data_IF_288207650583
#
_entry.id   IF_288207650583
#
_cell.length_a   1.000
_cell.length_b   1.000
_cell.length_c   1.000
_cell.angle_alpha   90.00
_cell.angle_beta   90.00
_cell.angle_gamma   90.00
#
_symmetry.space_group_name_H-M   'P 1'
#
loop_
_entity.id
_entity.type
_entity.pdbx_description
1 polymer ?
#
# COMPACT_ATOMS: atom_id res chain seq x y z
N UNK A 1 -58.73 36.75 -25.54
CA UNK A 1 -57.94 37.99 -24.52
C UNK A 1 -57.41 37.16 -23.81
N UNK A 2 -55.76 36.39 -23.91
CA UNK A 2 -54.86 37.08 -23.14
C UNK A 2 -55.14 36.23 -21.90
N UNK A 3 -53.83 35.31 -21.20
CA UNK A 3 -52.27 35.51 -21.91
C UNK A 3 -51.55 34.43 -21.12
N UNK A 4 -50.31 34.12 -22.10
CA UNK A 4 -49.96 33.08 -21.95
C UNK A 4 -48.62 33.32 -20.58
N UNK A 5 -48.49 32.55 -19.59
CA UNK A 5 -47.38 32.56 -18.51
C UNK A 5 -46.39 31.48 -19.35
N UNK A 6 -45.07 31.62 -19.39
CA UNK A 6 -43.96 30.91 -19.46
C UNK A 6 -43.09 30.63 -18.50
N UNK A 7 -43.12 29.87 -17.42
CA UNK A 7 -42.20 29.91 -16.20
C UNK A 7 -41.10 28.93 -16.92
N UNK A 8 -40.30 29.63 -16.93
CA UNK A 8 -38.62 29.43 -16.96
C UNK A 8 -38.22 29.24 -15.75
N UNK A 9 -37.67 27.84 -15.61
CA UNK A 9 -37.33 27.27 -14.22
C UNK A 9 -35.56 27.67 -14.77
N UNK A 10 -35.02 28.72 -13.64
CA UNK A 10 -33.38 28.89 -13.72
C UNK A 10 -33.33 27.76 -12.72
N UNK A 11 -32.07 26.40 -13.45
CA UNK A 11 -31.40 25.98 -12.73
C UNK A 11 -30.62 27.08 -12.21
N UNK A 12 -30.60 27.35 -10.89
CA UNK A 12 -29.38 27.78 -10.15
C UNK A 12 -28.30 26.96 -9.66
N UNK A 13 -27.21 27.14 -10.30
CA UNK A 13 -26.03 26.14 -9.77
C UNK A 13 -25.33 26.89 -8.79
N UNK A 14 -25.67 26.06 -7.44
CA UNK A 14 -24.69 26.72 -6.25
C UNK A 14 -23.45 26.54 -6.60
N UNK A 15 -22.54 27.23 -6.95
CA UNK A 15 -21.42 26.97 -6.63
C UNK A 15 -20.74 27.33 -5.50
N UNK A 16 -20.28 26.23 -4.09
CA UNK A 16 -20.11 26.39 -3.33
C UNK A 16 -18.29 26.39 -3.25
N UNK A 17 -17.99 27.92 -3.29
CA UNK A 17 -16.91 28.55 -3.39
C UNK A 17 -16.03 27.54 -1.72
N UNK A 18 -15.72 26.73 -1.82
CA UNK A 18 -14.58 26.40 -0.72
C UNK A 18 -13.60 27.51 -0.96
N UNK A 19 -13.76 28.14 0.12
CA UNK A 19 -12.14 29.04 0.48
C UNK A 19 -11.04 28.28 0.93
N UNK A 20 -10.50 27.37 -0.07
CA UNK A 20 -9.12 26.72 1.23
C UNK A 20 -8.02 27.64 1.43
N UNK A 21 -7.93 27.84 3.08
CA UNK A 21 -7.02 28.70 3.50
C UNK A 21 -5.80 28.31 3.08
N UNK A 22 -4.70 29.10 2.53
CA UNK A 22 -4.05 28.56 2.28
C UNK A 22 -2.69 28.74 3.41
N UNK A 23 -2.61 27.95 3.94
CA UNK A 23 -1.77 27.74 5.05
C UNK A 23 -0.28 27.73 4.99
N UNK A 24 0.79 29.07 5.75
CA UNK A 24 1.65 29.00 4.87
C UNK A 24 2.81 27.45 5.21
N UNK A 25 3.91 27.14 4.68
CA UNK A 25 4.60 26.52 4.37
C UNK A 25 5.13 25.95 5.81
N UNK A 26 3.99 25.57 6.71
CA UNK A 26 4.67 24.75 7.73
C UNK A 26 4.42 22.92 7.13
N UNK A 27 5.72 22.35 7.43
CA UNK A 27 5.64 21.05 6.82
C UNK A 27 4.09 20.24 7.23
N UNK A 28 3.53 20.21 6.08
CA UNK A 28 1.95 19.80 6.94
C UNK A 28 2.46 18.36 6.69
N UNK A 29 2.17 17.50 8.01
CA UNK A 29 1.73 16.31 8.14
C UNK A 29 1.30 15.85 7.25
N UNK A 30 2.04 14.81 6.17
CA UNK A 30 1.11 14.11 5.75
C UNK A 30 -0.37 13.08 5.65
N UNK A 31 -0.37 13.25 6.98
CA UNK A 31 -1.49 12.52 7.71
C UNK A 31 -2.70 13.12 7.96
N UNK A 32 -2.71 14.41 8.16
CA UNK A 32 -3.20 15.34 8.41
C UNK A 32 -3.91 16.36 7.42
N UNK A 33 -3.83 15.44 5.97
CA UNK A 33 -4.09 16.26 4.63
C UNK A 33 -5.42 15.22 4.87
N UNK A 34 -6.95 15.75 4.46
CA UNK A 34 -7.93 14.53 4.06
C UNK A 34 -7.46 14.64 2.31
N UNK A 35 -7.88 13.68 1.69
CA UNK A 35 -6.97 13.92 0.35
C UNK A 35 -8.31 13.91 -0.50
N UNK A 36 -8.15 14.77 -1.52
CA UNK A 36 -9.10 14.91 -2.33
C UNK A 36 -8.99 15.04 -4.15
N UNK A 37 -8.97 13.49 -4.31
CA UNK A 37 -8.28 13.05 -5.42
C UNK A 37 -8.56 14.02 -6.51
N UNK A 38 -9.70 14.24 -6.61
CA UNK A 38 -10.31 15.35 -8.44
C UNK A 38 -9.73 16.63 -7.84
N UNK A 39 -9.92 16.83 -6.98
CA UNK A 39 -9.28 18.77 -6.41
C UNK A 39 -7.53 18.79 -6.25
N UNK A 40 -7.20 17.89 -5.75
CA UNK A 40 -5.51 17.76 -5.78
C UNK A 40 -5.13 17.05 -6.79
N UNK A 41 -5.73 17.04 -8.32
CA UNK A 41 -5.84 16.26 -9.00
C UNK A 41 -4.09 16.57 -9.38
N UNK A 42 -3.50 15.18 -10.37
CA UNK A 42 -2.06 15.71 -10.66
C UNK A 42 -1.82 16.34 -11.99
N UNK A 43 -0.96 16.84 -12.18
CA UNK A 43 -0.71 17.70 -13.49
C UNK A 43 0.69 17.07 -13.83
N UNK A 44 0.37 15.84 -13.76
CA UNK A 44 1.71 15.27 -14.73
C UNK A 44 2.63 14.69 -13.60
N UNK A 45 3.68 13.81 -13.98
CA UNK A 45 4.15 13.35 -12.99
C UNK A 45 5.09 14.07 -11.94
N UNK A 46 5.45 13.61 -11.26
CA UNK A 46 6.39 15.10 -10.24
C UNK A 46 7.82 14.80 -10.62
N UNK A 47 8.32 15.81 -10.42
CA UNK A 47 9.98 16.16 -10.67
C UNK A 47 10.92 16.03 -9.92
N UNK A 48 10.83 14.57 -9.67
CA UNK A 48 12.15 14.47 -8.52
C UNK A 48 13.73 14.86 -9.00
N UNK A 49 14.05 15.59 -7.70
CA UNK A 49 15.52 16.08 -7.60
C UNK A 49 16.36 14.41 -8.09
N UNK A 50 17.72 14.62 -8.41
CA UNK A 50 18.59 13.02 -8.13
C UNK A 50 18.20 12.40 -9.22
N UNK A 51 18.55 11.50 -8.91
CA UNK A 51 18.90 9.89 -9.98
C UNK A 51 17.11 9.20 -9.92
N UNK A 52 16.67 9.38 -8.97
CA UNK A 52 15.10 8.70 -8.78
C UNK A 52 13.91 9.65 -9.90
N UNK A 53 13.64 8.74 -10.62
CA UNK A 53 12.59 9.96 -12.01
C UNK A 53 10.81 8.64 -11.71
N UNK A 54 10.08 9.67 -11.82
CA UNK A 54 8.68 9.35 -11.61
C UNK A 54 8.71 9.05 -13.32
N UNK A 55 8.09 8.01 -13.53
CA UNK A 55 8.17 7.38 -15.08
C UNK A 55 6.24 7.17 -15.90
N UNK A 56 5.70 6.88 -14.85
CA UNK A 56 4.37 6.73 -15.22
C UNK A 56 2.95 6.68 -14.39
N UNK A 57 1.97 7.52 -14.14
CA UNK A 57 1.23 7.78 -13.45
C UNK A 57 0.10 6.55 -13.27
N UNK A 58 -0.12 5.38 -12.42
CA UNK A 58 -0.61 4.68 -12.56
C UNK A 58 -2.29 4.30 -11.82
N UNK A 59 -2.36 5.68 -10.76
CA UNK A 59 -4.02 5.42 -10.83
C UNK A 59 -4.81 7.18 -11.09
N UNK A 60 -5.80 7.10 -10.59
CA UNK A 60 -6.31 8.65 -11.05
C UNK A 60 -6.91 9.17 -12.26
N UNK A 61 -7.23 10.32 -12.76
CA UNK A 61 -7.65 10.86 -13.63
C UNK A 61 -7.02 11.15 -15.10
N UNK A 62 -5.56 11.70 -14.76
CA UNK A 62 -4.50 11.43 -15.51
C UNK A 62 -4.02 10.30 -15.63
N UNK A 63 -4.30 9.26 -15.08
CA UNK A 63 -3.43 7.73 -15.67
C UNK A 63 -3.91 7.35 -16.99
N UNK A 64 -2.96 6.97 -17.99
CA UNK A 64 -2.70 5.95 -18.86
C UNK A 64 -4.20 4.69 -18.71
N UNK A 65 -3.76 4.64 -17.50
CA UNK A 65 -4.91 3.21 -17.36
C UNK A 65 -6.09 3.62 -16.98
N UNK A 66 -6.90 4.84 -17.02
CA UNK A 66 -7.91 5.55 -17.13
C UNK A 66 -8.97 4.93 -15.93
N UNK A 67 -8.10 4.91 -14.83
CA UNK A 67 -8.96 4.30 -13.64
C UNK A 67 -10.17 5.03 -12.84
N UNK A 68 -10.25 6.20 -13.41
CA UNK A 68 -11.74 6.55 -12.96
C UNK A 68 -12.46 5.71 -13.96
N UNK A 69 -12.28 5.37 -14.95
CA UNK A 69 -13.46 4.15 -15.54
C UNK A 69 -13.90 3.12 -15.23
N UNK A 70 -13.24 2.88 -14.03
CA UNK A 70 -14.13 1.73 -13.06
C UNK A 70 -13.87 2.15 -11.78
N UNK A 71 -13.95 3.61 -11.80
CA UNK A 71 -15.13 4.24 -10.59
C UNK A 71 -13.46 4.24 -9.48
N UNK A 72 -12.12 4.31 -9.79
CA UNK A 72 -11.23 4.62 -9.17
C UNK A 72 -10.55 6.10 -9.16
N UNK A 73 -11.17 6.98 -8.43
CA UNK A 73 -10.60 8.69 -8.81
C UNK A 73 -9.61 8.38 -7.96
N UNK A 74 -8.75 7.90 -6.58
CA UNK A 74 -7.79 7.88 -6.57
C UNK A 74 -7.82 6.84 -4.98
N UNK A 75 -6.51 6.28 -4.98
CA UNK A 75 -6.42 4.80 -4.44
C UNK A 75 -4.80 4.78 -3.31
N UNK A 76 -3.97 4.13 -2.74
CA UNK A 76 -2.99 4.28 -2.15
C UNK A 76 -2.01 2.72 -2.35
N UNK A 77 -1.31 3.00 -1.75
CA UNK A 77 -0.49 1.70 -1.58
C UNK A 77 0.21 0.89 -3.03
N UNK A 78 -0.58 0.06 -4.09
CA UNK A 78 -0.38 -0.51 -4.87
C UNK A 78 1.29 -1.68 -4.70
N UNK A 79 0.54 -2.67 -4.06
CA UNK A 79 1.47 -3.91 -3.22
C UNK A 79 1.39 -5.09 -4.79
N UNK A 80 2.38 -5.16 -5.09
CA UNK A 80 2.73 -6.12 -6.05
C UNK A 80 3.22 -7.35 -5.97
N UNK A 81 2.45 -8.32 -6.65
CA UNK A 81 3.30 -9.86 -6.48
C UNK A 81 2.79 -10.43 -8.06
N UNK A 82 3.89 -11.69 -8.25
CA UNK A 82 3.67 -12.10 -9.28
C UNK A 82 2.72 -13.83 -9.13
N UNK A 83 1.67 -13.94 -9.71
CA UNK A 83 0.42 -14.81 -9.19
C UNK A 83 0.87 -16.02 -9.76
N UNK A 84 2.05 -16.43 -10.14
CA UNK A 84 3.03 -17.81 -10.27
C UNK A 84 1.94 -18.37 -11.83
N UNK A 85 1.25 -17.66 -13.05
CA UNK A 85 1.21 -17.50 -14.15
C UNK A 85 1.56 -16.65 -14.63
N UNK A 86 3.04 -15.64 -14.40
CA UNK A 86 3.32 -14.75 -15.16
C UNK A 86 2.28 -13.59 -15.08
N UNK A 87 1.13 -13.67 -14.22
CA UNK A 87 0.77 -12.13 -14.05
C UNK A 87 0.66 -11.72 -13.16
N UNK A 88 0.73 -9.94 -13.19
CA UNK A 88 0.94 -9.18 -11.74
C UNK A 88 -0.35 -9.22 -11.36
N UNK A 89 -0.81 -9.24 -9.80
CA UNK A 89 -1.41 -8.83 -9.07
C UNK A 89 -1.14 -7.52 -8.86
N UNK A 90 -1.89 -6.30 -8.31
CA UNK A 90 -1.32 -5.57 -7.52
C UNK A 90 -2.60 -4.68 -6.64
N UNK A 91 -2.25 -4.81 -5.41
CA UNK A 91 -3.64 -4.66 -4.22
C UNK A 91 -2.78 -2.98 -4.23
N UNK A 92 -4.49 -2.46 -4.01
CA UNK A 92 -4.47 -0.75 -3.61
C UNK A 92 -5.54 -1.30 -2.57
N UNK A 93 -4.95 -0.30 -1.51
CA UNK A 93 -5.82 0.05 -0.20
C UNK A 93 -7.27 0.98 -0.25
N UNK A 94 -7.43 1.94 0.00
CA UNK A 94 -8.27 2.60 0.37
C UNK A 94 -8.55 3.47 -0.95
N UNK A 95 -9.88 2.98 -1.69
CA UNK A 95 -10.07 3.88 -2.88
C UNK A 95 -10.49 4.68 -2.90
N UNK A 96 -10.68 6.26 -3.28
CA UNK A 96 -12.14 6.98 -3.33
C UNK A 96 -13.03 6.37 -4.68
N UNK A 97 -14.20 7.08 -5.19
CA UNK A 97 -15.17 6.73 -6.41
C UNK A 97 -16.12 7.64 -6.21
N UNK A 98 -16.67 7.61 -6.95
CA UNK A 98 -18.51 8.04 -6.67
C UNK A 98 -19.59 6.83 -6.23
N UNK A 99 -20.13 7.46 -5.53
CA UNK A 99 -21.26 7.03 -5.15
C UNK A 99 -21.82 7.91 -3.95
N UNK A 100 -22.45 6.94 -3.25
CA UNK A 100 -22.92 7.23 -1.66
C UNK A 100 -21.95 7.74 -0.65
N UNK A 101 -21.81 8.88 -0.32
CA UNK A 101 -20.51 9.19 0.44
C UNK A 101 -20.61 8.49 1.65
N UNK A 102 -19.49 8.47 2.31
CA UNK A 102 -19.50 7.52 3.79
C UNK A 102 -19.08 9.07 4.84
N UNK A 103 -20.82 9.30 5.19
CA UNK A 103 -20.43 10.74 5.84
C UNK A 103 -20.19 10.63 7.14
N UNK A 104 -20.29 9.01 7.87
CA UNK A 104 -19.88 8.43 9.13
C UNK A 104 -18.53 8.33 9.50
N UNK A 105 -17.88 8.42 8.11
CA UNK A 105 -16.34 8.19 8.46
C UNK A 105 -15.81 9.85 7.96
N UNK A 106 -16.39 11.07 7.78
CA UNK A 106 -16.01 12.22 7.46
C UNK A 106 -15.77 12.24 5.83
N UNK A 107 -16.21 11.62 5.08
CA UNK A 107 -15.84 11.28 4.17
C UNK A 107 -16.46 12.24 2.71
N UNK A 108 -16.70 13.08 1.83
CA UNK A 108 -17.66 13.00 0.56
C UNK A 108 -17.38 12.68 -0.48
N UNK A 109 -16.81 10.99 -0.60
CA UNK A 109 -16.50 10.31 -1.81
C UNK A 109 -17.20 8.85 -0.67
N UNK A 110 -17.58 8.07 -2.47
CA UNK A 110 -17.75 6.26 -2.23
C UNK A 110 -16.22 5.57 -1.54
N UNK A 111 -15.91 4.98 -0.60
CA UNK A 111 -14.61 4.46 -0.45
C UNK A 111 -15.21 3.13 -0.09
N UNK A 112 -14.26 2.38 -0.99
CA UNK A 112 -14.12 0.24 -0.57
C UNK A 112 -12.38 0.66 0.17
N UNK A 113 -12.80 -0.59 1.10
CA UNK A 113 -10.95 -0.95 1.13
C UNK A 113 -9.88 -1.25 0.85
N UNK A 114 -10.84 -2.03 -0.19
CA UNK A 114 -10.01 -2.64 -1.20
C UNK A 114 -9.71 -2.72 -2.72
N UNK A 115 -9.12 -2.29 -3.69
CA UNK A 115 -9.04 -3.30 -4.95
C UNK A 115 -7.92 -3.58 -5.79
N UNK A 116 -8.15 -4.68 -6.63
CA UNK A 116 -7.14 -4.96 -7.60
C UNK A 116 -6.90 -4.89 -8.58
N UNK A 117 -6.06 -4.49 -9.06
CA UNK A 117 -5.74 -4.82 -10.57
C UNK A 117 -5.23 -5.94 -11.10
N UNK A 118 -4.85 -6.49 -12.47
CA UNK A 118 -4.21 -7.42 -13.01
C UNK A 118 -3.53 -6.45 -13.69
N UNK A 119 -2.29 -7.30 -14.48
CA UNK A 119 -1.43 -6.96 -15.80
C UNK A 119 -0.27 -8.41 -15.88
N UNK A 120 -0.08 -8.09 -17.21
CA UNK A 120 0.91 -8.82 -17.87
C UNK A 120 2.66 -7.71 -18.68
N UNK A 121 2.37 -6.67 -17.93
CA UNK A 121 3.47 -6.14 -18.24
C UNK A 121 4.69 -7.02 -17.27
N UNK A 122 5.74 -6.82 -18.19
CA UNK A 122 7.28 -7.86 -17.48
C UNK A 122 8.17 -6.30 -17.58
N UNK A 123 8.39 -5.54 -18.47
CA UNK A 123 9.14 -4.80 -18.92
C UNK A 123 8.51 -3.28 -18.16
N UNK A 124 8.86 -2.62 -17.46
CA UNK A 124 7.79 -1.48 -16.51
C UNK A 124 8.38 -0.03 -16.95
N UNK A 125 9.17 0.06 -17.90
CA UNK A 125 10.03 1.35 -18.35
C UNK A 125 9.28 2.10 -19.38
N UNK A 126 8.01 1.47 -19.93
CA UNK A 126 7.07 1.96 -20.50
C UNK A 126 5.85 2.43 -19.68
N UNK A 127 6.00 2.10 -18.67
CA UNK A 127 4.53 1.93 -17.91
C UNK A 127 3.85 0.35 -17.37
N UNK A 128 2.91 0.89 -16.43
CA UNK A 128 2.09 -0.92 -16.04
C UNK A 128 1.03 -0.41 -16.38
N UNK A 129 0.63 -1.63 -17.39
CA UNK A 129 -0.96 -1.21 -18.14
C UNK A 129 -1.71 -2.33 -17.29
N UNK A 130 -2.90 -1.83 -16.76
CA UNK A 130 -4.34 -3.20 -16.12
C UNK A 130 -4.70 -3.62 -17.25
N UNK A 131 -5.29 -4.47 -17.13
CA UNK A 131 -6.01 -5.74 -18.02
C UNK A 131 -7.18 -6.01 -17.07
N UNK A 132 -7.29 -6.13 -15.93
CA UNK A 132 -8.79 -6.24 -15.54
C UNK A 132 -8.47 -5.87 -13.80
N UNK A 133 -9.57 -5.92 -13.61
CA UNK A 133 -10.00 -5.23 -12.02
C UNK A 133 -11.03 -6.46 -11.61
N UNK A 134 -10.66 -5.93 -9.77
CA UNK A 134 -11.43 -6.79 -8.69
C UNK A 134 -11.99 -6.08 -7.77
N UNK A 135 -13.25 -5.21 -7.87
CA UNK A 135 -13.34 -4.02 -7.25
C UNK A 135 -13.65 -4.87 -5.74
N UNK A 136 -13.04 -4.55 -5.01
CA UNK A 136 -13.62 -4.19 -3.10
C UNK A 136 -14.09 -5.85 -2.72
N UNK A 137 -12.91 -6.49 -3.24
CA UNK A 137 -12.67 -8.14 -2.82
C UNK A 137 -13.33 -8.64 -1.46
N UNK A 138 -12.61 -7.50 -0.80
CA UNK A 138 -12.49 -7.96 0.91
C UNK A 138 -13.32 -6.32 1.60
N UNK A 139 -14.87 -6.11 1.65
CA UNK A 139 -15.50 -4.95 2.12
C UNK A 139 -14.73 -5.14 3.53
N UNK A 140 -14.99 -3.63 4.21
CA UNK A 140 -15.25 -3.42 5.16
C UNK A 140 -16.70 -3.13 5.82
N UNK A 141 -16.86 -2.35 6.98
CA UNK A 141 -18.16 -2.52 7.42
C UNK A 141 -18.37 -0.72 7.18
N UNK A 142 -16.85 -0.03 7.30
CA UNK A 142 -16.73 1.30 7.52
C UNK A 142 -17.33 1.81 8.27
N UNK A 143 -17.40 1.10 9.37
CA UNK A 143 -18.06 1.99 11.07
C UNK A 143 -16.41 2.29 11.63
N UNK A 144 -16.35 3.78 12.12
CA UNK A 144 -15.35 3.80 12.86
C UNK A 144 -15.87 3.22 14.42
N UNK A 145 -14.24 2.95 14.78
CA UNK A 145 -14.12 2.30 16.58
C UNK A 145 -15.06 0.40 16.22
N UNK A 146 -15.47 0.38 14.81
CA UNK A 146 -15.37 -1.50 14.75
C UNK A 146 -14.66 -1.50 13.60
N UNK A 147 -14.57 -1.45 12.38
CA UNK A 147 -13.57 -1.32 11.30
C UNK A 147 -14.42 -0.46 10.33
N UNK A 148 -13.54 0.51 9.81
CA UNK A 148 -13.42 1.37 9.18
C UNK A 148 -12.83 1.38 8.08
N UNK A 149 -11.24 -0.06 7.77
CA UNK A 149 -11.16 -0.26 5.92
C UNK A 149 -10.60 -1.62 6.99
N UNK A 150 -10.35 -2.43 6.05
CA UNK A 150 -9.65 -3.64 5.73
C UNK A 150 -8.41 -3.66 4.76
N UNK A 151 -7.16 -3.27 5.19
CA UNK A 151 -6.16 -2.69 4.27
C UNK A 151 -5.25 -4.07 3.74
N UNK A 152 -5.14 -4.19 2.74
CA UNK A 152 -4.29 -4.91 2.18
C UNK A 152 -2.50 -4.52 2.48
N UNK A 153 -1.33 -5.38 3.03
CA UNK A 153 -0.89 -4.85 3.73
C UNK A 153 0.82 -5.69 2.68
N UNK A 154 0.40 -6.76 2.27
CA UNK A 154 1.65 -7.81 1.72
C UNK A 154 0.22 -8.82 0.40
N UNK A 155 1.02 -9.25 -0.71
CA UNK A 155 0.77 -10.21 -1.62
C UNK A 155 1.71 -11.43 -1.92
N UNK A 156 0.97 -12.42 -1.75
CA UNK A 156 2.12 -13.48 -2.41
C UNK A 156 1.27 -14.62 -2.99
N UNK A 157 2.15 -15.33 -3.79
CA UNK A 157 1.62 -16.98 -4.53
C UNK A 157 2.42 -17.80 -4.29
N UNK A 158 1.65 -18.71 -3.63
CA UNK A 158 2.35 -20.37 -3.02
C UNK A 158 1.64 -21.54 -3.80
N UNK A 159 1.52 -22.45 -4.22
CA UNK A 159 1.25 -23.26 -4.86
C UNK A 159 0.03 -23.17 -5.72
N UNK A 160 -0.07 -21.93 -6.29
CA UNK A 160 -1.09 -21.51 -7.27
C UNK A 160 -2.22 -21.38 -6.57
N UNK A 161 -1.99 -21.10 -5.57
CA UNK A 161 -2.88 -20.24 -3.93
C UNK A 161 -2.23 -18.45 -3.97
N UNK A 162 -3.29 -17.68 -4.21
CA UNK A 162 -2.69 -16.56 -3.78
C UNK A 162 -3.10 -16.17 -2.47
N UNK A 163 -1.87 -15.15 -1.63
CA UNK A 163 -2.17 -15.20 -0.45
C UNK A 163 -1.59 -13.50 -0.24
N UNK A 164 -3.26 -12.80 0.58
CA UNK A 164 -2.81 -11.49 0.62
C UNK A 164 -2.83 -10.91 2.13
N UNK A 165 -2.13 -10.40 2.63
CA UNK A 165 -1.87 -10.00 4.39
C UNK A 165 -2.48 -9.05 4.38
N UNK A 166 -3.73 -8.53 5.34
CA UNK A 166 -4.85 -7.38 5.77
C UNK A 166 -4.46 -7.11 6.91
N UNK A 167 -4.83 -5.37 7.37
CA UNK A 167 -4.85 -4.92 8.46
C UNK A 167 -5.95 -4.78 9.08
N UNK A 168 -7.03 -5.00 9.41
CA UNK A 168 -8.31 -4.70 10.18
C UNK A 168 -7.96 -3.00 10.69
N UNK A 169 -7.85 -1.87 9.88
CA UNK A 169 -8.01 -0.73 10.98
C UNK A 169 -9.56 0.05 11.63
N UNK A 170 -9.32 -0.12 12.96
CA UNK A 170 -10.23 0.67 13.66
C UNK A 170 -10.71 1.55 13.30
N UNK A 171 -9.37 2.61 13.66
CA UNK A 171 -9.36 3.90 13.60
C UNK A 171 -8.09 4.74 13.02
N UNK A 172 -8.57 5.74 12.27
CA UNK A 172 -7.68 6.62 11.76
C UNK A 172 -6.88 7.88 12.69
N UNK A 173 -6.03 8.00 13.34
CA UNK A 173 -5.12 8.72 14.19
C UNK A 173 -4.14 9.74 13.61
N UNK A 174 -3.83 10.76 13.72
CA UNK A 174 -2.77 11.76 13.46
C UNK A 174 -1.33 11.03 14.05
N UNK A 175 -0.92 12.13 12.80
CA UNK A 175 0.92 12.08 12.81
C UNK A 175 1.17 10.59 12.01
N UNK A 176 0.84 9.59 11.56
CA UNK A 176 0.85 8.73 10.86
C UNK A 176 0.58 7.41 11.97
N UNK A 177 -0.44 7.59 12.89
CA UNK A 177 -1.03 6.70 13.78
C UNK A 177 -2.44 6.33 13.34
N UNK A 178 -2.53 4.83 13.60
CA UNK A 178 -3.91 4.14 13.66
C UNK A 178 -4.06 2.82 14.48
N UNK A 179 -5.21 2.66 15.02
CA UNK A 179 -5.32 1.22 15.58
C UNK A 179 -6.11 0.17 14.55
N UNK A 180 -5.35 -0.75 15.11
CA UNK A 180 -6.05 -2.20 14.41
C UNK A 180 -6.33 -3.34 15.00
N UNK A 181 -7.13 -3.71 14.94
CA UNK A 181 -8.18 -4.98 15.65
C UNK A 181 -7.31 -5.93 15.50
N UNK A 182 -7.07 -6.57 14.28
CA UNK A 182 -5.42 -7.54 14.03
C UNK A 182 -5.25 -7.55 12.54
N UNK A 183 -4.27 -8.22 12.26
CA UNK A 183 -4.21 -8.51 11.09
C UNK A 183 -4.03 -9.81 10.93
N UNK A 184 -4.53 -10.46 9.19
CA UNK A 184 -4.87 -11.39 8.86
C UNK A 184 -4.79 -11.85 7.39
N UNK A 185 -4.53 -13.43 7.16
CA UNK A 185 -4.39 -13.70 5.55
C UNK A 185 -5.77 -13.86 5.15
N UNK A 186 -5.75 -13.33 4.10
CA UNK A 186 -6.95 -14.27 2.75
C UNK A 186 -6.69 -14.86 1.69
N UNK A 187 -7.17 -15.63 1.21
CA UNK A 187 -6.59 -16.98 0.21
C UNK A 187 -7.69 -16.84 -0.84
N UNK A 188 -7.10 -16.86 -2.41
CA UNK A 188 -7.80 -17.03 -3.62
C UNK A 188 -7.02 -18.20 -3.92
N UNK A 189 -7.83 -19.20 -4.80
CA UNK A 189 -7.56 -20.50 -5.13
C UNK A 189 -7.87 -19.94 -6.80
N UNK A 190 -8.23 -19.03 -7.25
CA UNK A 190 -9.06 -18.97 -8.71
C UNK A 190 -8.61 -17.95 -9.46
N UNK A 191 -7.27 -17.22 -9.08
CA UNK A 191 -6.07 -16.74 -9.52
C UNK A 191 -6.16 -14.91 -9.09
N UNK A 192 -7.36 -14.85 -8.03
CA UNK A 192 -7.40 -13.49 -7.00
C UNK A 192 -8.53 -13.01 -7.72
N UNK A 193 -9.38 -13.83 -7.97
CA UNK A 193 -10.71 -12.94 -8.45
C UNK A 193 -11.99 -13.15 -7.43
N UNK A 194 -12.16 -14.30 -6.51
CA UNK A 194 -12.19 -14.52 -5.30
C UNK A 194 -11.47 -15.01 -4.01
N UNK A 195 -11.85 -13.87 -2.69
CA UNK A 195 -11.09 -14.30 -1.64
C UNK A 195 -11.95 -14.59 -0.35
N UNK A 196 -11.15 -15.15 0.47
CA UNK A 196 -11.63 -15.65 1.46
C UNK A 196 -10.91 -15.43 3.19
N UNK A 197 -11.06 -14.60 3.95
CA UNK A 197 -10.77 -14.76 5.03
C UNK A 197 -10.11 -15.57 5.43
N UNK A 198 -8.93 -16.10 6.23
CA UNK A 198 -8.53 -17.03 6.71
C UNK A 198 -8.65 -16.87 8.16
N UNK A 199 -9.85 -16.71 9.24
CA UNK A 199 -9.31 -16.34 10.44
C UNK A 199 -8.75 -16.75 11.47
N UNK A 200 -8.24 -17.89 11.01
CA UNK A 200 -7.85 -19.12 11.82
C UNK A 200 -5.49 -18.56 11.62
N UNK A 201 -5.48 -17.27 10.89
CA UNK A 201 -4.37 -16.54 10.75
C UNK A 201 -4.39 -15.18 11.47
N UNK A 202 -5.53 -15.00 12.39
CA UNK A 202 -5.23 -13.64 12.98
C UNK A 202 -4.85 -13.17 14.21
N UNK A 203 -3.67 -12.45 13.59
CA UNK A 203 -2.51 -11.85 15.04
C UNK A 203 -3.87 -10.65 15.86
N UNK A 204 -4.31 -10.70 16.72
CA UNK A 204 -4.93 -9.47 17.43
C UNK A 204 -4.02 -8.84 18.32
N UNK A 205 -4.50 -7.25 17.81
CA UNK A 205 -3.73 -6.06 18.18
C UNK A 205 -4.60 -5.54 19.95
N UNK A 206 -4.57 -6.89 20.88
CA UNK A 206 -5.23 -6.11 21.87
C UNK A 206 -4.29 -5.07 22.52
N UNK A 207 -3.05 -4.96 22.77
CA UNK A 207 -2.74 -3.98 23.55
C UNK A 207 -2.28 -2.74 22.31
N UNK A 208 -2.27 -2.66 21.18
CA UNK A 208 -1.44 -2.06 20.23
C UNK A 208 0.11 -1.84 19.93
N UNK A 209 0.51 -3.14 20.28
CA UNK A 209 1.87 -3.46 20.12
C UNK A 209 1.99 -4.99 19.39
N UNK A 210 1.21 -5.29 18.74
CA UNK A 210 1.50 -6.50 17.83
C UNK A 210 2.32 -6.00 16.54
N UNK A 211 3.22 -7.20 16.65
CA UNK A 211 4.52 -6.87 15.90
C UNK A 211 3.84 -7.35 14.17
N UNK A 212 3.09 -7.28 13.63
CA UNK A 212 2.87 -8.43 12.62
C UNK A 212 1.42 -7.96 11.84
N UNK A 213 1.41 -6.54 12.23
CA UNK A 213 0.04 -5.64 11.59
C UNK A 213 0.48 -5.54 10.75
N UNK A 214 1.40 -4.59 9.54
CA UNK A 214 1.52 -4.26 8.58
C UNK A 214 2.62 -5.36 7.96
N UNK A 215 2.64 -5.58 6.83
CA UNK A 215 3.37 -6.90 6.55
C UNK A 215 4.23 -6.46 4.81
N UNK A 216 5.09 -7.50 4.87
CA UNK A 216 5.89 -7.64 3.57
C UNK A 216 6.16 -9.33 3.29
N UNK A 217 5.79 -9.82 1.66
CA UNK A 217 6.44 -11.25 2.00
C UNK A 217 7.44 -11.13 0.74
N UNK A 218 8.11 -12.35 1.25
CA UNK A 218 9.53 -12.39 0.52
C UNK A 218 9.35 -14.31 0.09
N UNK A 219 9.64 -14.53 -1.21
CA UNK A 219 9.85 -15.94 -1.37
C UNK A 219 11.32 -16.45 -1.21
N UNK A 220 11.93 -17.09 -0.53
CA UNK A 220 13.19 -17.52 -0.66
C UNK A 220 13.87 -19.11 0.03
N UNK A 221 14.18 -19.70 -0.83
CA UNK A 221 14.85 -20.93 -0.13
C UNK A 221 14.00 -21.97 0.01
N UNK A 222 12.52 -21.86 -0.27
CA UNK A 222 11.07 -22.76 0.12
C UNK A 222 10.28 -22.60 1.59
N UNK A 223 10.85 -20.80 1.63
CA UNK A 223 10.69 -20.48 2.98
C UNK A 223 9.55 -18.95 2.42
N UNK A 224 8.36 -18.67 3.21
CA UNK A 224 8.04 -17.48 2.87
C UNK A 224 8.76 -17.00 4.30
N UNK A 225 8.98 -15.94 3.94
CA UNK A 225 9.23 -14.67 5.33
C UNK A 225 8.37 -13.65 5.16
N UNK A 226 8.05 -12.98 6.24
CA UNK A 226 7.40 -12.60 6.85
C UNK A 226 7.62 -11.33 7.38
N UNK A 227 8.39 -9.76 6.92
CA UNK A 227 8.39 -8.89 7.86
C UNK A 227 7.25 -8.10 8.41
N UNK A 228 7.43 -7.74 9.26
CA UNK A 228 6.24 -6.87 10.13
C UNK A 228 6.70 -5.76 10.83
N UNK A 229 5.56 -5.26 11.04
CA UNK A 229 5.80 -3.77 11.98
C UNK A 229 4.45 -3.77 13.28
N UNK A 230 4.19 -2.81 13.85
CA UNK A 230 3.23 -2.92 14.77
C UNK A 230 2.73 -1.83 13.74
N UNK A 231 1.15 -1.73 13.91
CA UNK A 231 0.11 -0.71 13.39
C UNK A 231 1.07 0.91 13.16
N UNK A 232 0.56 1.67 12.54
CA UNK A 232 1.23 3.02 12.54
C UNK A 232 2.65 2.95 12.15
N UNK A 233 3.19 4.16 11.93
CA UNK A 233 4.60 4.32 11.18
C UNK A 233 5.84 4.82 11.96
N UNK A 234 6.93 4.60 11.75
CA UNK A 234 8.06 4.86 13.02
C UNK A 234 8.32 3.40 13.85
N UNK A 235 7.78 2.78 13.29
CA UNK A 235 8.03 1.38 14.45
C UNK A 235 9.38 0.52 13.77
N UNK A 236 9.85 -0.21 15.15
CA UNK A 236 10.89 -1.26 14.93
C UNK A 236 10.13 -2.34 13.81
N UNK A 237 11.07 -3.25 12.68
CA UNK A 237 10.80 -4.00 11.69
C UNK A 237 11.07 -5.10 11.93
N UNK A 238 10.20 -6.19 12.19
CA UNK A 238 10.87 -7.90 12.62
C UNK A 238 10.46 -8.75 10.93
N UNK A 239 10.92 -9.80 11.44
CA UNK A 239 11.11 -10.84 10.47
C UNK A 239 10.91 -12.17 11.12
N UNK A 240 9.22 -13.14 10.28
CA UNK A 240 9.38 -14.39 10.87
C UNK A 240 9.25 -14.79 9.38
N UNK A 241 9.46 -16.44 9.25
CA UNK A 241 9.34 -17.31 8.38
C UNK A 241 8.73 -18.70 8.62
N UNK A 242 8.19 -18.81 7.62
CA UNK A 242 7.89 -20.70 7.85
C UNK A 242 7.85 -21.16 6.04
N UNK A 243 7.80 -22.74 6.22
CA UNK A 243 7.53 -23.67 4.99
C UNK A 243 6.80 -22.49 3.91
N UNK A 244 6.94 -22.54 2.95
CA UNK A 244 5.79 -22.13 1.42
C UNK A 244 4.70 -22.98 1.73
N UNK A 245 4.44 -24.27 2.03
CA UNK A 245 3.35 -25.66 2.19
C UNK A 245 2.46 -24.80 3.65
N UNK A 246 3.09 -23.98 4.87
CA UNK A 246 2.55 -23.80 5.72
C UNK A 246 2.26 -22.18 5.73
N UNK A 247 1.97 -21.41 4.93
CA UNK A 247 1.76 -20.45 4.91
C UNK A 247 0.18 -20.15 5.58
N UNK A 248 -0.30 -20.68 5.69
CA UNK A 248 -1.34 -20.62 6.26
C UNK A 248 -1.91 -20.80 7.69
N UNK A 249 -0.65 -22.10 8.03
CA UNK A 249 -0.57 -22.37 9.65
C UNK A 249 0.28 -21.03 10.62
N UNK A 250 -0.88 -20.31 11.15
CA UNK A 250 0.29 -19.47 11.89
C UNK A 250 1.22 -19.95 13.33
N UNK A 251 0.89 -21.27 13.35
CA UNK A 251 1.90 -22.22 14.46
C UNK A 251 2.93 -22.63 14.04
N UNK A 252 3.15 -22.22 12.93
CA UNK A 252 4.83 -22.98 11.77
C UNK A 252 5.78 -21.84 11.38
N UNK A 253 5.16 -20.84 12.30
CA UNK A 253 5.85 -19.70 11.69
C UNK A 253 7.41 -19.69 12.79
N UNK A 254 8.25 -18.95 12.51
CA UNK A 254 9.90 -19.30 13.07
C UNK A 254 9.99 -17.96 13.16
N UNK A 255 10.35 -17.30 14.19
CA UNK A 255 10.64 -16.05 14.81
C UNK A 255 12.10 -15.63 15.21
N UNK A 256 12.58 -14.58 14.12
CA UNK A 256 14.12 -14.27 14.55
C UNK A 256 14.38 -13.52 15.65
N UNK A 257 15.47 -13.84 16.79
CA UNK A 257 15.37 -13.36 17.95
C UNK A 257 16.44 -12.57 17.99
N UNK A 258 16.74 -12.28 16.85
CA UNK A 258 18.70 -11.91 16.83
C UNK A 258 19.52 -12.87 16.30
N UNK A 259 19.69 -13.75 16.96
CA UNK A 259 20.63 -14.72 16.62
C UNK A 259 20.48 -16.06 16.45
N UNK A 260 18.87 -16.03 16.60
CA UNK A 260 18.32 -17.77 16.62
C UNK A 260 16.82 -17.77 15.64
N UNK A 261 16.47 -18.60 14.81
CA UNK A 261 15.10 -18.88 14.93
C UNK A 261 13.66 -19.43 15.66
N UNK A 262 13.12 -18.52 16.63
CA UNK A 262 12.17 -19.42 17.12
C UNK A 262 10.90 -20.00 17.12
N UNK A 263 10.76 -21.07 17.13
CA UNK A 263 9.38 -21.60 16.63
C UNK A 263 8.48 -21.52 17.41
N UNK A 264 7.02 -20.43 16.88
CA UNK A 264 5.78 -20.22 17.56
C UNK A 264 5.72 -19.22 18.43
N UNK A 265 6.83 -18.63 18.52
CA UNK A 265 7.10 -17.50 19.16
C UNK A 265 7.00 -16.16 18.86
N UNK A 266 6.32 -15.63 18.70
CA UNK A 266 5.98 -13.97 18.28
C UNK A 266 6.45 -12.60 18.85
N UNK A 267 6.53 -12.92 20.48
CA UNK A 267 7.94 -12.12 21.17
C UNK A 267 8.88 -12.59 21.44
N UNK A 268 9.72 -13.25 21.22
CA UNK A 268 11.00 -13.13 20.92
C UNK A 268 11.29 -12.65 20.14
N UNK A 269 10.41 -12.71 19.11
CA UNK A 269 11.49 -11.55 18.00
C UNK A 269 11.94 -10.67 18.00
N UNK A 270 12.97 -10.11 17.84
CA UNK A 270 13.79 -9.02 17.65
C UNK A 270 14.00 -7.93 16.93
N UNK A 271 14.27 -6.72 16.99
CA UNK A 271 13.93 -5.99 15.71
C UNK A 271 14.81 -6.14 14.78
N UNK A 272 14.84 -6.12 13.66
CA UNK A 272 15.81 -6.39 12.47
C UNK A 272 16.54 -5.10 12.03
N UNK A 273 15.54 -3.87 11.83
CA UNK A 273 15.29 -2.68 11.24
C UNK A 273 14.91 -1.37 12.30
N UNK A 274 15.23 -0.37 12.39
CA UNK A 274 13.97 0.53 13.10
C UNK A 274 13.38 1.35 12.21
N UNK A 275 12.63 2.36 12.45
CA UNK A 275 11.76 3.07 11.98
C UNK A 275 11.68 2.55 10.18
N UNK A 276 10.54 1.44 10.46
CA UNK A 276 9.52 1.60 9.64
C UNK A 276 7.88 2.15 9.21
N UNK A 277 7.60 1.80 8.02
CA UNK A 277 6.64 2.19 7.61
C UNK A 277 5.66 0.74 6.73
N UNK A 278 5.15 1.42 5.65
CA UNK A 278 4.80 0.57 4.89
C UNK A 278 6.47 0.03 3.89
N UNK A 279 6.10 -1.30 4.16
CA UNK A 279 7.18 -1.39 3.64
C UNK A 279 7.37 -2.85 2.46
N UNK A 280 8.34 -2.86 1.40
CA UNK A 280 8.40 -4.12 0.60
C UNK A 280 9.79 -4.67 0.77
N UNK A 281 10.32 -5.92 0.41
CA UNK A 281 11.44 -6.79 0.57
C UNK A 281 11.16 -7.35 -1.10
N UNK A 282 12.46 -7.75 -1.53
CA UNK A 282 12.68 -8.85 -2.80
C UNK A 282 14.65 -9.45 -2.91
N UNK A 283 14.57 -10.13 -3.25
CA UNK A 283 15.57 -10.35 -3.83
C UNK A 283 15.90 -9.82 -4.92
N UNK A 284 17.61 -8.98 -5.53
CA UNK A 284 17.28 -8.40 -6.35
C UNK A 284 19.17 -9.01 -7.10
N UNK A 285 18.80 -9.50 -8.38
CA UNK A 285 19.87 -10.19 -9.09
C UNK A 285 20.78 -9.24 -9.18
N UNK A 286 20.86 -7.82 -9.30
CA UNK A 286 21.69 -6.98 -10.21
C UNK A 286 22.63 -6.93 -8.93
N UNK A 287 22.09 -6.47 -7.71
CA UNK A 287 22.99 -6.74 -6.46
C UNK A 287 23.52 -7.79 -6.05
N UNK A 288 23.02 -8.93 -5.96
CA UNK A 288 23.22 -10.40 -5.36
C UNK A 288 22.92 -9.74 -3.59
N UNK A 289 21.82 -9.26 -3.73
CA UNK A 289 21.14 -8.98 -2.48
C UNK A 289 19.89 -8.73 -2.06
N UNK A 290 19.59 -9.01 -0.72
CA UNK A 290 18.46 -8.44 -0.39
C UNK A 290 18.01 -6.94 -0.17
N UNK A 291 16.98 -6.58 -1.30
CA UNK A 291 16.42 -4.75 -1.06
C UNK A 291 15.21 -4.74 -0.39
N UNK A 292 15.21 -3.63 0.91
CA UNK A 292 14.17 -3.49 1.64
C UNK A 292 13.83 -1.72 1.01
N UNK A 293 12.50 -1.46 1.02
CA UNK A 293 12.05 -0.21 0.54
C UNK A 293 11.07 0.07 1.16
N UNK A 294 11.47 1.23 2.28
CA UNK A 294 10.12 2.05 3.32
C UNK A 294 10.86 3.39 3.65
N UNK A 295 9.54 3.59 4.02
CA UNK A 295 9.40 5.34 4.42
C UNK A 295 10.31 5.51 6.10
N UNK A 296 11.16 6.08 6.25
CA UNK A 296 12.21 6.54 7.17
C UNK A 296 11.41 7.18 8.14
N UNK A 297 11.52 7.79 9.34
CA UNK A 297 10.97 8.54 10.32
C UNK A 297 10.96 9.86 9.96
N UNK A 298 12.05 10.40 8.78
CA UNK A 298 11.97 11.57 8.13
C UNK A 298 11.53 11.96 7.48
N UNK A 299 10.95 11.19 6.87
CA UNK A 299 9.43 10.88 5.40
C UNK A 299 10.13 10.66 4.19
N UNK A 300 11.62 10.30 4.26
CA UNK A 300 12.09 9.84 3.03
C UNK A 300 11.64 8.85 2.58
N UNK A 301 11.97 8.09 1.17
CA UNK A 301 11.88 7.11 0.79
C UNK A 301 13.07 6.32 0.75
N UNK A 302 13.70 5.18 1.15
CA UNK A 302 14.84 5.01 1.72
C UNK A 302 15.11 3.40 1.18
N UNK A 303 16.11 2.70 0.66
CA UNK A 303 16.55 1.39 0.47
C UNK A 303 17.64 0.87 1.86
N UNK A 304 17.31 -0.04 1.82
CA UNK A 304 18.53 -0.82 2.61
C UNK A 304 18.77 -1.74 1.92
N UNK A 305 20.28 -2.64 1.93
CA UNK A 305 20.76 -4.37 1.63
C UNK A 305 20.91 -4.85 2.43
N UNK A 306 20.66 -6.16 2.35
CA UNK A 306 20.94 -7.37 2.96
C UNK A 306 21.46 -8.41 2.24
N UNK A 307 22.36 -9.37 3.08
CA UNK A 307 22.99 -10.75 2.39
C UNK A 307 22.30 -11.60 2.95
N UNK A 308 21.57 -11.66 3.93
CA UNK A 308 20.18 -12.74 4.22
C UNK A 308 19.49 -12.13 4.74
N UNK A 309 18.04 -13.01 4.29
CA UNK A 309 16.31 -12.35 4.91
C UNK A 309 16.49 -11.43 6.17
N UNK A 310 17.03 -12.14 7.02
CA UNK A 310 17.06 -11.48 8.62
C UNK A 310 17.96 -10.67 8.75
N UNK A 311 18.85 -9.87 7.68
CA UNK A 311 19.93 -8.94 7.76
C UNK A 311 21.34 -9.28 8.35
N UNK A 312 22.11 -8.55 9.00
CA UNK A 312 21.43 -7.76 9.37
C UNK A 312 21.48 -6.17 7.83
N UNK A 313 20.41 -5.28 8.41
CA UNK A 313 20.37 -5.00 6.93
C UNK A 313 21.37 -3.40 6.99
N UNK A 314 21.50 -2.91 6.24
CA UNK A 314 22.77 -2.14 6.39
C UNK A 314 21.96 -0.46 5.87
N UNK A 315 23.23 0.38 6.35
CA UNK A 315 22.55 1.84 6.49
C UNK A 315 21.41 2.40 5.62
N UNK A 316 20.42 3.08 5.50
CA UNK A 316 19.66 4.10 4.54
C UNK A 316 19.96 4.56 3.61
N UNK A 317 20.44 4.23 2.33
CA UNK A 317 20.19 4.96 1.13
C UNK A 317 19.28 5.28 0.67
N UNK A 318 18.89 6.97 0.74
CA UNK A 318 17.77 7.88 0.88
C UNK A 318 17.36 7.85 -1.28
N UNK A 319 16.23 7.64 -1.20
CA UNK A 319 16.14 7.52 -2.71
C UNK A 319 15.28 8.39 -2.93
N UNK A 320 14.58 9.35 -2.31
CA UNK A 320 13.56 10.53 -2.59
C UNK A 320 13.95 11.21 -1.13
N UNK A 321 14.08 12.15 -0.79
CA UNK A 321 13.99 13.42 0.16
C UNK A 321 12.66 13.42 0.44
N UNK A 322 12.27 12.95 1.65
CA UNK A 322 10.97 14.15 1.90
C UNK A 322 10.74 15.42 1.62
N UNK A 323 11.43 16.36 1.39
CA UNK A 323 11.78 17.65 1.37
C UNK A 323 11.35 18.03 -0.56
N UNK A 324 11.78 17.10 -1.25
CA UNK A 324 11.23 16.69 -2.54
C UNK A 324 9.60 16.24 -2.83
N UNK A 325 9.33 15.31 -2.15
CA UNK A 325 8.04 14.79 -2.08
C UNK A 325 7.14 14.67 -1.09
N UNK A 326 6.91 15.56 -0.08
CA UNK A 326 6.59 15.54 1.26
C UNK A 326 5.61 14.80 1.82
N UNK A 327 4.63 13.81 0.67
CA UNK A 327 3.51 12.90 0.94
C UNK A 327 3.73 11.86 0.80
N UNK A 328 4.94 11.49 0.06
CA UNK A 328 5.16 10.07 -0.30
C UNK A 328 4.96 8.60 0.42
N UNK A 329 4.24 7.72 0.05
CA UNK A 329 4.56 7.13 1.44
C UNK A 329 4.72 5.68 0.24
N UNK A 330 4.44 3.94 1.29
CA UNK A 330 3.90 3.25 0.64
C UNK A 330 4.98 2.64 -0.30
N UNK A 331 6.67 2.94 -0.85
CA UNK A 331 7.48 2.18 -1.23
C UNK A 331 7.29 0.39 -1.97
N UNK A 332 6.86 0.26 -2.88
CA UNK A 332 6.38 -1.37 -3.40
C UNK A 332 6.97 -1.67 -4.34
N UNK A 333 7.80 -2.54 -4.15
CA UNK A 333 8.84 -2.94 -5.29
C UNK A 333 8.34 -3.67 -6.72
N UNK A 334 8.51 -3.17 -7.61
CA UNK A 334 7.80 -4.40 -8.89
C UNK A 334 8.88 -5.50 -9.01
N UNK A 335 8.30 -6.47 -9.42
CA UNK A 335 8.39 -7.81 -8.86
C UNK A 335 8.86 -8.88 -10.08
N UNK A 336 9.14 -7.52 -11.33
CA UNK A 336 10.01 -8.31 -12.43
C UNK A 336 11.78 -7.74 -12.80
N UNK A 337 12.03 -7.56 -11.35
CA UNK A 337 13.37 -6.69 -11.72
C UNK A 337 14.63 -7.64 -12.81
N UNK A 338 14.41 -6.55 -13.58
CA UNK A 338 15.89 -7.05 -14.51
C UNK A 338 16.97 -5.82 -14.26
N UNK A 339 17.96 -5.78 -14.64
CA UNK A 339 19.14 -4.99 -14.80
C UNK A 339 19.44 -3.80 -14.00
N UNK A 340 19.95 -2.62 -14.05
CA UNK A 340 20.44 -1.48 -12.96
C UNK A 340 19.77 -0.33 -12.99
N UNK A 341 18.18 -0.85 -12.78
CA UNK A 341 16.94 0.01 -12.90
C UNK A 341 16.35 -0.44 -11.57
N UNK A 342 16.24 -0.21 -10.64
CA UNK A 342 14.77 -0.37 -9.87
C UNK A 342 13.71 0.51 -9.27
N UNK A 343 12.84 -0.43 -9.98
CA UNK A 343 11.05 0.08 -10.39
C UNK A 343 10.45 0.20 -8.84
N UNK A 344 9.71 1.00 -8.50
CA UNK A 344 8.69 0.50 -7.52
C UNK A 344 7.74 1.71 -7.57
N UNK A 345 6.02 1.24 -7.21
CA UNK A 345 5.72 2.23 -6.91
C UNK A 345 5.30 2.94 -5.56
N UNK A 346 5.22 4.30 -5.53
CA UNK A 346 4.80 4.76 -4.42
C UNK A 346 3.37 5.60 -4.34
N UNK A 347 2.87 6.04 -3.58
CA UNK A 347 1.77 7.10 -3.14
C UNK A 347 2.29 8.25 -2.90
N UNK A 348 1.45 9.31 -3.24
CA UNK A 348 1.51 10.52 -3.29
C UNK A 348 0.26 10.61 -2.12
N UNK A 349 0.20 10.80 -0.77
CA UNK A 349 -1.08 11.03 -0.61
C UNK A 349 -1.93 12.50 -0.74
N UNK A 350 -1.13 13.65 -0.89
CA UNK A 350 -2.15 14.87 -1.23
C UNK A 350 -3.22 14.92 -2.32
N UNK A 351 -2.72 14.02 -3.49
CA UNK A 351 -3.33 13.74 -4.63
C UNK A 351 -4.09 12.43 -4.93
N UNK A 352 -3.95 11.61 -3.36
CA UNK A 352 -4.15 10.03 -3.41
C UNK A 352 -4.08 9.32 -5.01
N UNK A 353 -3.00 9.22 -4.95
CA UNK A 353 -2.81 8.82 -6.47
C UNK A 353 -1.47 7.84 -6.61
N UNK A 354 -1.02 7.12 -7.15
CA UNK A 354 0.26 6.08 -7.08
C UNK A 354 1.12 6.25 -8.78
N UNK A 355 2.13 6.63 -8.31
CA UNK A 355 2.81 6.55 -9.35
C UNK A 355 4.44 5.64 -9.46
N UNK A 356 4.24 5.15 -10.75
CA UNK A 356 5.76 4.59 -10.52
C UNK A 356 7.07 5.13 -11.04
N UNK A 357 8.03 4.89 -10.14
CA UNK A 357 9.31 5.29 -10.11
C UNK A 357 10.41 4.31 -10.44
N UNK A 358 11.24 4.88 -10.96
CA UNK A 358 12.71 4.01 -11.11
C UNK A 358 13.74 4.87 -10.71
N UNK A 359 14.75 4.45 -9.89
CA UNK A 359 15.82 4.89 -9.66
C UNK A 359 16.97 3.64 -10.05
N UNK A 360 18.88 3.89 -10.65
CA UNK A 360 19.60 3.66 -10.55
C UNK A 360 20.21 3.16 -9.33
N UNK A 361 20.59 1.17 -9.08
CA UNK A 361 21.12 0.73 -8.34
C UNK A 361 22.50 0.82 -8.14
#
# INVERSE_FOLDING_TARGET
MNRSLSALARAGAIAAACTVALAGPAAADPNNVNPIPVLNGWRGLPQLPGPTKAVFQMTGMDSPNRTQNVNVLGTDLGIMWDDGSGRMITAFGDSAGLGIPNLFAGSMWAWTSNVLFRSTTKDPSGGIFFDSIVPNPLPSPKIPGIEISLIPTAGISVGGVQYMSLMSVREWGDHGKWNTNFSTLAASGDGGQTWVPLTTTRRANVDGHERFQQNAFLKHDGYVYRYGSAAGRNNPGFVSRTREADIANIDSYEYWDGGAWKPNDPIASAPIVDGVAELSVMWNDHLGQFVMLTTDPANSIVMRTASSPQGPWGAPRVLIEAASLPTAYAPMIFPYQTGSDLYFLLTVHTQYNVVLTKTPL
#
